data_IF_793621707968
#
_entry.id   IF_793621707968
#
_cell.length_a   1.000
_cell.length_b   1.000
_cell.length_c   1.000
_cell.angle_alpha   90.00
_cell.angle_beta   90.00
_cell.angle_gamma   90.00
#
_symmetry.space_group_name_H-M   'P 1'
#
loop_
_entity.id
_entity.type
_entity.pdbx_description
1 polymer ?
#
# COMPACT_ATOMS: atom_id res chain seq x y z
N UNK A 1 -1.10 14.41 -28.92
CA UNK A 1 -0.45 13.35 -28.79
C UNK A 1 -0.61 12.68 -27.42
N UNK A 2 -0.34 11.25 -28.00
CA UNK A 2 -0.97 10.07 -27.34
C UNK A 2 -0.05 10.37 -26.16
N UNK A 3 -0.18 10.09 -24.58
CA UNK A 3 -0.04 10.17 -23.57
C UNK A 3 1.41 8.73 -23.31
N UNK A 4 2.59 9.51 -23.72
CA UNK A 4 3.37 8.12 -23.42
C UNK A 4 3.93 7.33 -22.28
N UNK A 5 2.90 7.48 -21.34
CA UNK A 5 2.99 6.87 -19.78
C UNK A 5 3.30 5.46 -19.58
N UNK A 6 4.47 5.18 -19.77
CA UNK A 6 5.03 4.01 -19.52
C UNK A 6 5.26 3.93 -17.80
N UNK A 7 4.73 4.50 -17.09
CA UNK A 7 4.85 4.56 -15.60
C UNK A 7 3.47 4.52 -14.89
N UNK A 8 4.10 4.71 -13.51
CA UNK A 8 2.61 4.45 -12.89
C UNK A 8 2.27 5.73 -12.50
N UNK A 9 0.99 5.97 -12.81
CA UNK A 9 0.49 7.59 -12.76
C UNK A 9 0.01 7.53 -11.05
N UNK A 10 -0.03 9.18 -10.74
CA UNK A 10 -0.90 9.32 -9.85
C UNK A 10 -2.74 9.31 -9.61
N UNK A 11 -2.56 8.89 -11.02
CA UNK A 11 -4.03 8.56 -11.36
C UNK A 11 -3.95 7.08 -10.90
N UNK A 12 -3.57 6.04 -11.21
CA UNK A 12 -3.80 4.58 -10.65
C UNK A 12 -3.41 4.31 -9.36
N UNK A 13 -2.31 5.64 -8.62
CA UNK A 13 -2.39 5.22 -7.35
C UNK A 13 -3.82 6.25 -6.89
N UNK A 14 -4.51 6.64 -6.95
CA UNK A 14 -5.74 7.40 -6.94
C UNK A 14 -6.78 6.38 -6.80
N UNK A 15 -7.01 6.11 -8.22
CA UNK A 15 -7.67 4.45 -8.12
C UNK A 15 -7.33 3.33 -7.23
N UNK A 16 -6.84 2.65 -7.05
CA UNK A 16 -6.18 1.86 -6.30
C UNK A 16 -6.83 2.09 -5.04
N UNK A 17 -5.79 3.52 -4.30
CA UNK A 17 -6.15 4.02 -2.59
C UNK A 17 -8.01 3.50 -2.69
N UNK A 18 -8.42 4.89 -3.47
CA UNK A 18 -9.72 4.71 -3.28
C UNK A 18 -10.79 2.85 -3.59
N UNK A 19 -10.42 2.40 -4.29
CA UNK A 19 -10.73 0.93 -3.96
C UNK A 19 -10.45 0.07 -2.52
N UNK A 20 -9.12 0.39 -1.80
CA UNK A 20 -8.70 -0.46 -0.93
C UNK A 20 -9.57 0.45 0.09
N UNK A 21 -9.73 1.45 -0.11
CA UNK A 21 -11.19 2.71 1.43
C UNK A 21 -12.41 1.23 1.42
N UNK A 22 -12.76 1.18 -0.20
CA UNK A 22 -14.00 0.68 -0.09
C UNK A 22 -13.96 -0.74 0.42
N UNK A 23 -12.98 -1.68 0.14
CA UNK A 23 -12.97 -3.07 0.76
C UNK A 23 -12.23 -3.17 1.83
N UNK A 24 -11.62 -1.96 2.36
CA UNK A 24 -11.12 -2.22 3.36
C UNK A 24 -11.78 -0.89 4.66
N UNK A 25 -12.88 -0.85 5.26
CA UNK A 25 -13.48 0.65 5.55
C UNK A 25 -12.51 0.66 6.68
N UNK A 26 -10.96 1.53 6.95
CA UNK A 26 -11.10 1.74 7.52
C UNK A 26 -11.36 2.97 8.34
N UNK A 27 -12.52 2.36 9.34
CA UNK A 27 -13.50 3.51 10.03
C UNK A 27 -12.62 4.34 10.65
N UNK A 28 -11.67 4.51 11.02
CA UNK A 28 -10.58 5.69 11.29
C UNK A 28 -9.01 5.31 10.94
N UNK A 29 -8.77 5.82 10.15
CA UNK A 29 -6.85 6.06 9.85
C UNK A 29 -6.63 6.64 10.93
N UNK A 30 -5.87 6.07 12.03
CA UNK A 30 -5.43 6.86 12.97
C UNK A 30 -3.70 6.49 13.02
N UNK A 31 -3.20 7.87 13.54
CA UNK A 31 -1.82 7.99 13.55
C UNK A 31 -1.16 6.39 13.65
N UNK A 32 -1.29 5.58 14.52
CA UNK A 32 -0.96 4.44 15.25
C UNK A 32 -1.06 3.19 13.80
N UNK A 33 -2.30 3.19 13.36
CA UNK A 33 -2.49 2.18 12.32
C UNK A 33 -2.24 3.18 11.20
N UNK A 34 -1.42 4.32 10.45
CA UNK A 34 -1.36 4.99 9.38
C UNK A 34 -0.03 3.77 8.83
N UNK A 35 0.56 3.54 10.09
CA UNK A 35 1.84 2.69 9.20
C UNK A 35 1.44 1.08 8.75
N UNK A 36 0.56 0.61 9.31
CA UNK A 36 0.22 -0.90 8.99
C UNK A 36 -0.85 -0.82 7.55
N UNK A 37 -1.07 0.72 7.52
CA UNK A 37 -2.36 0.55 6.48
C UNK A 37 -1.10 1.10 5.11
N UNK A 38 -0.18 1.80 5.18
CA UNK A 38 0.65 1.84 4.20
C UNK A 38 1.62 0.84 3.78
N UNK A 39 2.11 -0.35 4.47
CA UNK A 39 1.73 -1.43 4.61
C UNK A 39 1.56 -2.16 3.54
N UNK A 40 -0.10 -2.46 3.81
CA UNK A 40 -0.94 -2.90 3.33
C UNK A 40 -1.23 -2.15 1.95
N UNK A 41 -1.00 -1.27 1.52
CA UNK A 41 -1.78 -0.72 0.21
C UNK A 41 -0.38 -0.38 -0.85
N UNK A 42 1.00 -0.70 0.08
CA UNK A 42 2.23 -1.08 -0.84
C UNK A 42 2.55 -2.70 -0.99
N UNK A 43 1.51 -3.43 -0.05
CA UNK A 43 1.12 -4.61 -0.43
C UNK A 43 0.29 -5.32 -1.39
N UNK A 44 -0.82 -4.36 -1.48
CA UNK A 44 -1.75 -4.50 -2.62
C UNK A 44 -1.17 -4.06 -4.42
N UNK A 45 -0.43 -2.64 -3.90
CA UNK A 45 0.26 -2.15 -4.90
C UNK A 45 1.01 -3.12 -6.16
N UNK A 46 2.02 -3.70 -5.14
CA UNK A 46 2.61 -5.16 -5.37
C UNK A 46 1.67 -6.14 -6.54
N UNK A 47 1.05 -6.26 -5.76
CA UNK A 47 -0.08 -7.59 -6.18
C UNK A 47 -0.97 -6.87 -7.39
N UNK A 48 -1.28 -5.54 -7.46
CA UNK A 48 -1.83 -4.84 -8.50
C UNK A 48 -0.79 -4.93 -9.96
N UNK A 49 0.28 -4.87 -9.55
CA UNK A 49 1.64 -4.65 -10.56
C UNK A 49 1.66 -5.88 -10.81
N UNK A 50 2.10 -7.08 -10.33
CA UNK A 50 2.15 -8.60 -10.67
C UNK A 50 0.70 -8.78 -11.52
N UNK A 51 0.02 -8.53 -11.65
CA UNK A 51 -1.70 -8.97 -12.00
C UNK A 51 -1.42 -7.94 -13.11
N UNK A 52 -1.01 -6.96 -13.27
CA UNK A 52 -1.01 -6.12 -14.48
C UNK A 52 -2.69 -5.24 -14.49
N UNK A 53 -3.23 -5.17 -13.53
CA UNK A 53 -5.01 -5.40 -13.63
C UNK A 53 -5.43 -4.20 -12.45
N UNK A 54 -6.30 -3.06 -12.88
CA UNK A 54 -6.98 -1.55 -12.39
C UNK A 54 -8.14 -1.66 -13.11
N UNK A 55 -9.50 -1.48 -12.57
CA UNK A 55 -10.47 -1.35 -12.87
C UNK A 55 -10.35 0.30 -12.66
N UNK A 56 -10.94 1.16 -12.98
CA UNK A 56 -11.00 3.22 -12.61
C UNK A 56 -11.96 2.71 -11.73
N UNK A 57 -11.86 3.43 -10.57
CA UNK A 57 -12.97 3.48 -9.07
C UNK A 57 -14.41 3.67 -9.77
N UNK A 58 -14.52 4.81 -10.75
CA UNK A 58 -15.70 5.03 -10.81
C UNK A 58 -16.44 4.51 -12.34
N UNK A 59 -15.75 3.47 -12.96
CA UNK A 59 -16.21 3.31 -14.12
C UNK A 59 -15.27 1.95 -13.98
N UNK A 60 -16.16 0.88 -13.16
CA UNK A 60 -14.83 -0.31 -13.30
C UNK A 60 -14.46 -0.76 -14.33
N UNK A 61 -15.84 -0.92 -15.80
CA UNK A 61 -15.41 -1.63 -16.91
C UNK A 61 -14.02 -1.21 -17.61
N UNK A 62 -13.07 -0.16 -16.98
CA UNK A 62 -12.50 1.00 -17.38
C UNK A 62 -10.71 0.52 -16.52
N UNK A 63 -10.50 -0.96 -17.83
CA UNK A 63 -9.22 -0.85 -17.10
C UNK A 63 -7.89 0.22 -16.86
N UNK A 64 -7.59 0.68 -15.67
CA UNK A 64 -6.58 2.18 -15.93
C UNK A 64 -5.74 1.41 -15.93
N UNK A 65 -4.64 -0.03 -15.36
CA UNK A 65 -3.11 -0.11 -15.78
C UNK A 65 -3.07 -0.77 -17.52
N UNK A 66 -4.11 -0.74 -18.29
CA UNK A 66 -3.80 -1.08 -19.24
C UNK A 66 -3.24 -0.01 -20.01
N UNK A 67 -3.39 1.43 -19.72
CA UNK A 67 -2.68 2.06 -20.36
C UNK A 67 -1.51 2.47 -19.90
N UNK A 68 -0.78 1.88 -18.64
CA UNK A 68 0.65 2.09 -18.15
C UNK A 68 1.42 1.43 -18.97
N UNK A 69 1.05 0.34 -19.83
CA UNK A 69 1.99 -0.08 -20.71
C UNK A 69 3.22 -0.91 -19.89
N UNK A 70 2.63 -1.14 -18.47
CA UNK A 70 3.60 -2.07 -17.73
C UNK A 70 4.44 -3.81 -18.59
N UNK A 71 5.26 -3.25 -19.21
CA UNK A 71 6.15 -4.97 -19.41
C UNK A 71 6.72 -5.27 -18.32
N UNK A 72 6.91 -6.60 -18.63
CA UNK A 72 8.06 -7.38 -17.37
C UNK A 72 9.57 -6.68 -17.11
N UNK A 73 9.75 -6.17 -17.69
CA UNK A 73 10.92 -5.24 -17.62
C UNK A 73 10.67 -3.72 -16.01
N UNK A 74 9.72 -3.34 -16.36
CA UNK A 74 9.09 -2.27 -15.48
C UNK A 74 8.60 -2.66 -14.50
N UNK A 75 8.02 -4.02 -14.39
CA UNK A 75 7.28 -4.90 -13.20
C UNK A 75 8.67 -5.22 -12.32
N UNK A 76 9.80 -5.58 -13.02
CA UNK A 76 10.85 -5.78 -12.07
C UNK A 76 12.45 -5.01 -11.39
N UNK A 77 11.57 -3.56 -12.17
CA UNK A 77 12.03 -2.28 -11.04
C UNK A 77 10.86 -2.35 -10.15
N UNK A 78 9.79 -2.12 -10.30
CA UNK A 78 8.57 -1.65 -8.88
C UNK A 78 8.84 -2.15 -7.81
N UNK A 79 8.65 -3.79 -8.30
CA UNK A 79 8.37 -4.73 -7.09
C UNK A 79 9.64 -4.72 -6.15
N UNK A 80 10.68 -4.99 -6.61
CA UNK A 80 12.11 -4.87 -5.71
C UNK A 80 12.02 -3.12 -4.94
N UNK A 81 11.79 -2.14 -5.81
CA UNK A 81 11.57 -1.08 -4.79
C UNK A 81 10.62 -0.66 -4.01
N UNK A 82 9.60 -1.70 -4.42
CA UNK A 82 8.33 -1.46 -3.28
C UNK A 82 8.90 -2.34 -2.21
N UNK A 83 9.68 -3.09 -2.08
CA UNK A 83 9.63 -4.03 -1.30
C UNK A 83 10.84 -3.45 -0.70
N UNK A 84 12.15 -2.73 -1.01
CA UNK A 84 12.93 -1.66 -0.30
C UNK A 84 12.42 -0.58 0.62
N UNK A 85 11.09 -0.35 0.22
CA UNK A 85 10.27 1.04 0.70
C UNK A 85 9.88 0.23 2.26
N UNK A 86 9.32 -1.28 1.65
CA UNK A 86 8.44 -1.59 3.20
C UNK A 86 9.87 -2.08 4.04
N UNK A 87 11.01 -2.36 3.39
CA UNK A 87 11.81 -3.20 4.09
C UNK A 87 13.02 -1.91 4.97
N UNK A 88 13.34 -0.97 4.36
CA UNK A 88 14.41 -0.14 4.92
C UNK A 88 13.68 1.07 4.77
N UNK A 89 12.26 1.09 5.38
CA UNK A 89 11.71 2.79 5.43
C UNK A 89 12.23 3.06 6.57
N UNK A 90 12.51 4.35 7.28
CA UNK A 90 13.10 4.77 8.17
C UNK A 90 12.86 4.71 9.30
N UNK A 91 11.10 3.93 10.05
CA UNK A 91 10.21 4.18 10.90
C UNK A 91 10.38 2.76 11.40
N UNK A 92 10.31 1.51 10.21
CA UNK A 92 9.96 0.12 10.52
C UNK A 92 10.53 -0.37 11.51
N UNK A 93 11.95 -0.28 10.90
CA UNK A 93 13.18 -0.89 12.34
C UNK A 93 12.84 -0.38 13.28
N UNK A 94 13.19 0.63 13.83
CA UNK A 94 12.99 1.23 14.79
C UNK A 94 11.40 1.66 15.54
N UNK A 95 10.03 1.18 14.99
CA UNK A 95 9.03 1.01 15.62
C UNK A 95 8.42 -0.08 15.64
N UNK A 96 8.85 -1.17 14.90
CA UNK A 96 8.31 -2.61 15.12
C UNK A 96 9.31 -3.50 15.98
N UNK A 97 10.32 -3.14 16.18
CA UNK A 97 11.55 -3.32 17.08
C UNK A 97 11.14 -2.94 19.14
N UNK A 98 10.63 -1.76 18.66
CA UNK A 98 10.11 -1.15 20.49
C UNK A 98 8.64 -1.83 20.14
N UNK A 99 8.19 -2.02 19.62
CA UNK A 99 6.56 -2.77 19.86
C UNK A 99 6.49 -3.82 20.20
N UNK A 100 7.35 -4.86 19.17
CA UNK A 100 8.07 -6.31 19.78
C UNK A 100 7.77 -6.61 20.82
N UNK A 101 9.32 -5.83 21.50
CA UNK A 101 10.07 -5.12 23.00
C UNK A 101 8.82 -4.96 23.71
N UNK A 102 7.79 -4.02 23.73
CA UNK A 102 6.64 -3.45 24.70
C UNK A 102 5.64 -4.65 24.52
N UNK A 103 5.57 -5.89 23.94
CA UNK A 103 4.72 -6.85 23.65
C UNK A 103 5.16 -8.56 24.52
N UNK A 104 6.68 -8.25 24.45
CA UNK A 104 7.29 -8.86 25.19
C UNK A 104 7.55 -8.93 26.65
N UNK A 105 7.79 -8.01 27.09
CA UNK A 105 8.17 -7.20 28.69
C UNK A 105 6.73 -6.84 29.49
N UNK A 106 5.37 -6.85 28.51
CA UNK A 106 4.16 -7.11 29.23
C UNK A 106 3.25 -7.43 28.75
N UNK A 107 2.81 -8.80 28.79
CA UNK A 107 1.52 -9.61 28.51
C UNK A 107 0.17 -9.54 28.37
N UNK A 108 0.16 -8.66 29.37
CA UNK A 108 -1.34 -8.38 29.79
C UNK A 108 -1.87 -6.95 29.79
N UNK A 109 -3.24 -6.37 29.97
CA UNK A 109 -3.59 -5.75 28.98
C UNK A 109 -3.61 -4.55 29.18
N UNK A 110 -3.54 -3.48 28.17
CA UNK A 110 -3.95 -2.28 27.76
C UNK A 110 -5.34 -1.77 28.32
N UNK A 111 -5.23 -1.64 29.81
CA UNK A 111 -6.53 -1.23 30.59
C UNK A 111 -6.74 -0.17 30.96
N UNK A 112 -5.51 0.98 30.54
CA UNK A 112 -5.99 2.52 30.61
C UNK A 112 -6.20 2.62 29.58
N UNK A 113 -6.64 2.24 28.78
CA UNK A 113 -7.04 3.21 27.17
C UNK A 113 -8.87 3.28 27.50
N UNK A 114 -9.04 3.21 28.30
CA UNK A 114 -10.97 3.26 28.30
C UNK A 114 -10.84 3.98 29.25
N UNK A 115 -10.94 5.18 29.41
CA UNK A 115 -11.58 6.35 29.70
C UNK A 115 -11.29 7.88 29.18
#
# INVERSE_FOLDING_TARGET
MKPNNKEITSFVLKSFILWQDENSPHTMIHARSLFLWLHDVLRGLMTLIEKNQLSYYMIPERHVMASCGLNDLLQSKWIPYITGMMEEGPRIKLRLGNILKASVEYPEPMLWLSK
#
